data_IF_126932659624
#
_entry.id   IF_126932659624
#
_cell.length_a   1.000
_cell.length_b   1.000
_cell.length_c   1.000
_cell.angle_alpha   90.00
_cell.angle_beta   90.00
_cell.angle_gamma   90.00
#
_symmetry.space_group_name_H-M   'P 1'
#
loop_
_entity.id
_entity.type
_entity.pdbx_description
1 polymer ?
#
# COMPACT_ATOMS: atom_id res chain seq x y z
N UNK A 1 7.81 -2.28 14.12
CA UNK A 1 7.86 -0.76 12.19
C UNK A 1 7.45 0.70 12.81
N UNK A 2 6.22 0.85 13.60
CA UNK A 2 5.46 1.76 13.68
C UNK A 2 6.55 2.63 14.41
N UNK A 3 7.06 2.22 15.56
CA UNK A 3 8.28 3.52 16.22
C UNK A 3 8.91 3.93 15.23
N UNK A 4 9.97 3.31 14.65
CA UNK A 4 10.80 3.67 13.20
C UNK A 4 9.91 4.78 12.26
N UNK A 5 8.58 4.37 12.05
CA UNK A 5 8.19 5.13 10.68
C UNK A 5 7.35 6.59 11.27
N UNK A 6 6.80 6.52 12.51
CA UNK A 6 6.38 7.72 13.34
C UNK A 6 7.77 8.64 13.14
N UNK A 7 8.71 8.73 13.68
CA UNK A 7 10.15 9.40 13.38
C UNK A 7 11.09 8.26 12.71
N UNK A 8 10.91 8.69 11.45
CA UNK A 8 11.75 8.06 10.77
C UNK A 8 13.70 8.61 11.23
N UNK A 9 14.18 7.67 11.49
CA UNK A 9 16.23 8.47 11.54
C UNK A 9 16.35 8.45 9.98
N UNK A 10 15.73 9.31 9.53
CA UNK A 10 16.44 9.06 8.01
C UNK A 10 17.98 9.20 7.64
N UNK A 11 18.70 8.99 6.27
CA UNK A 11 19.57 8.85 6.64
C UNK A 11 20.41 10.13 5.98
N UNK A 12 21.55 10.72 6.21
CA UNK A 12 21.88 11.57 5.68
C UNK A 12 22.44 11.82 4.16
N UNK A 13 22.15 13.05 3.24
CA UNK A 13 22.52 12.77 2.00
C UNK A 13 24.09 12.20 1.41
N UNK A 14 25.26 12.17 2.40
CA UNK A 14 26.29 11.90 2.18
C UNK A 14 26.45 9.99 2.38
N UNK A 15 25.33 9.50 3.35
CA UNK A 15 25.57 8.48 2.87
C UNK A 15 24.43 7.42 1.65
N UNK A 16 23.30 8.51 1.02
CA UNK A 16 22.94 8.13 0.33
C UNK A 16 23.73 8.30 -1.03
N UNK A 17 25.08 9.04 -0.89
CA UNK A 17 26.25 9.31 -2.04
C UNK A 17 26.91 8.32 -2.07
N UNK A 18 26.78 6.71 -1.44
CA UNK A 18 27.91 5.81 -1.04
C UNK A 18 27.45 4.56 -1.29
N UNK A 19 25.88 4.76 -1.77
CA UNK A 19 24.79 4.03 -2.56
C UNK A 19 24.59 3.76 -3.87
N UNK A 20 24.50 2.96 -4.63
CA UNK A 20 24.52 2.77 -6.33
C UNK A 20 23.46 3.68 -6.99
N UNK A 21 23.51 4.45 -8.16
CA UNK A 21 22.73 5.35 -7.97
C UNK A 21 22.80 5.15 -9.70
N UNK A 22 23.11 4.21 -10.50
CA UNK A 22 23.49 3.48 -11.58
C UNK A 22 21.81 3.37 -11.66
N UNK A 23 21.44 3.95 -13.38
CA UNK A 23 20.33 3.37 -13.66
C UNK A 23 19.91 2.12 -13.90
N UNK A 24 21.07 1.49 -14.30
CA UNK A 24 20.51 -0.16 -14.83
C UNK A 24 20.25 -0.88 -13.11
N UNK A 25 20.61 -0.59 -12.04
CA UNK A 25 20.35 -1.30 -10.95
C UNK A 25 18.58 -0.61 -10.43
N UNK A 26 19.13 0.73 -10.17
CA UNK A 26 17.74 1.20 -10.14
C UNK A 26 16.27 0.83 -10.73
N UNK A 27 16.43 0.69 -11.92
CA UNK A 27 15.25 0.15 -12.93
C UNK A 27 15.40 -1.37 -13.03
N UNK A 28 15.95 -2.21 -12.52
CA UNK A 28 16.13 -3.57 -12.10
C UNK A 28 15.35 -3.28 -10.47
N UNK A 29 15.68 -2.45 -9.52
CA UNK A 29 15.06 -3.01 -8.44
C UNK A 29 13.36 -3.05 -8.29
N UNK A 30 13.24 -1.25 -9.19
CA UNK A 30 11.97 -0.99 -9.76
C UNK A 30 10.52 -1.89 -10.51
N UNK A 31 11.68 -2.70 -11.36
CA UNK A 31 10.50 -3.95 -11.99
C UNK A 31 10.33 -4.80 -11.10
N UNK A 32 11.34 -5.72 -9.83
CA UNK A 32 11.23 -6.45 -8.78
C UNK A 32 9.59 -5.45 -8.04
N UNK A 33 9.82 -4.39 -7.44
CA UNK A 33 8.82 -3.66 -7.04
C UNK A 33 7.29 -3.58 -7.74
N UNK A 34 6.99 -3.83 -8.77
CA UNK A 34 5.95 -4.06 -9.67
C UNK A 34 5.83 -5.78 -9.22
N UNK A 35 6.44 -6.94 -8.74
CA UNK A 35 6.32 -7.76 -8.52
C UNK A 35 6.56 -8.47 -7.13
N UNK A 36 6.57 -8.01 -6.00
CA UNK A 36 6.52 -8.01 -4.90
C UNK A 36 5.63 -9.18 -4.66
N UNK A 37 6.24 -10.19 -3.83
CA UNK A 37 6.08 -11.39 -3.10
C UNK A 37 6.83 -11.36 -1.56
N UNK A 38 6.10 -12.46 -1.18
CA UNK A 38 6.40 -12.64 0.36
C UNK A 38 7.96 -13.58 0.29
N UNK A 39 7.91 -14.40 -0.97
CA UNK A 39 9.09 -15.23 -1.60
C UNK A 39 10.17 -14.39 -1.42
N UNK A 40 10.22 -13.14 -2.28
CA UNK A 40 11.25 -12.58 -2.46
C UNK A 40 11.31 -11.23 -1.49
N UNK A 41 11.32 -11.06 -0.69
CA UNK A 41 10.97 -10.20 0.72
C UNK A 41 12.86 -10.02 0.98
N UNK A 42 13.09 -10.58 0.84
CA UNK A 42 14.64 -10.62 1.97
C UNK A 42 15.71 -9.96 0.97
N UNK A 43 15.25 -10.62 -0.32
CA UNK A 43 16.68 -10.27 -1.66
C UNK A 43 16.03 -8.90 -1.93
N UNK A 44 14.84 -8.73 -2.32
CA UNK A 44 14.37 -7.16 -2.44
C UNK A 44 14.41 -6.19 -1.35
N UNK A 45 14.51 -6.22 -0.45
CA UNK A 45 15.13 -5.50 1.02
C UNK A 45 16.83 -5.35 0.69
N UNK A 46 17.80 -6.18 0.81
CA UNK A 46 18.90 -6.17 0.76
C UNK A 46 19.33 -5.11 -0.77
N UNK A 47 18.76 -5.55 -1.85
CA UNK A 47 18.76 -4.62 -2.94
C UNK A 47 18.26 -3.32 -2.92
N UNK A 48 17.34 -3.05 -2.19
CA UNK A 48 16.49 -1.39 -1.46
C UNK A 48 17.65 -1.07 -0.95
N UNK A 49 18.44 -1.59 0.31
CA UNK A 49 19.34 -1.13 1.07
C UNK A 49 20.65 -0.81 0.24
N UNK A 50 21.01 -1.66 -0.79
CA UNK A 50 22.58 -1.22 -1.74
C UNK A 50 22.06 0.21 -2.68
N UNK A 51 20.68 0.12 -2.94
CA UNK A 51 20.58 1.83 -4.00
C UNK A 51 20.16 2.93 -3.49
N UNK A 52 20.50 3.90 -4.73
CA UNK A 52 20.10 4.72 -3.90
C UNK A 52 18.89 5.29 -5.25
N UNK A 53 17.22 5.58 -4.81
CA UNK A 53 16.32 5.90 -5.24
C UNK A 53 16.11 6.79 -5.54
N UNK A 54 16.56 8.04 -5.07
CA UNK A 54 16.38 9.51 -4.44
C UNK A 54 15.60 10.10 -5.62
N UNK A 55 16.10 9.92 -6.74
CA UNK A 55 15.87 9.80 -8.31
C UNK A 55 14.63 9.68 -9.28
N UNK A 56 14.28 8.47 -8.32
CA UNK A 56 13.17 7.46 -9.21
C UNK A 56 12.45 6.65 -7.49
N UNK A 57 12.15 8.04 -7.03
CA UNK A 57 10.99 7.95 -5.85
C UNK A 57 9.55 7.76 -6.57
N UNK A 58 9.09 8.49 -7.34
CA UNK A 58 8.22 8.47 -8.21
C UNK A 58 7.72 6.91 -8.97
N UNK A 59 8.56 6.54 -9.62
CA UNK A 59 9.00 5.07 -10.28
C UNK A 59 8.71 3.60 -9.52
N UNK A 60 9.38 3.86 -8.16
CA UNK A 60 9.07 3.29 -7.34
C UNK A 60 7.21 3.30 -6.70
N UNK A 61 7.08 4.33 -6.15
CA UNK A 61 5.82 4.35 -5.76
C UNK A 61 4.59 3.90 -7.00
N UNK A 62 4.99 4.55 -8.24
CA UNK A 62 4.05 3.77 -9.45
C UNK A 62 4.23 2.16 -9.53
N UNK A 63 5.17 1.42 -9.55
CA UNK A 63 5.34 0.14 -9.02
C UNK A 63 4.58 -0.47 -7.96
N UNK A 64 4.87 0.02 -7.05
CA UNK A 64 4.47 -0.56 -5.86
C UNK A 64 2.20 -0.22 -6.05
N UNK A 65 1.87 0.72 -6.87
CA UNK A 65 0.57 0.85 -6.88
C UNK A 65 0.24 0.08 -7.69
N UNK A 66 0.63 -0.41 -8.44
CA UNK A 66 0.85 -1.71 -9.83
C UNK A 66 1.09 -2.65 -9.33
N UNK A 67 1.20 -3.17 -8.14
CA UNK A 67 1.80 -4.81 -8.18
C UNK A 67 0.22 -4.93 -7.99
N UNK A 68 0.05 -6.38 -8.05
CA UNK A 68 -0.73 -7.43 -8.19
C UNK A 68 -0.48 -8.27 -6.38
N UNK A 69 -0.60 -7.71 -5.47
CA UNK A 69 -0.46 -8.33 -4.34
C UNK A 69 -1.66 -9.12 -4.31
N UNK A 70 -1.25 -10.66 -3.58
CA UNK A 70 -1.97 -11.12 -2.93
C UNK A 70 -2.00 -11.16 -1.49
N UNK A 71 -3.09 -11.77 -0.39
CA UNK A 71 -3.00 -11.57 0.63
C UNK A 71 -1.85 -11.96 1.20
N UNK A 72 -1.14 -12.77 1.06
CA UNK A 72 0.41 -13.59 1.35
C UNK A 72 1.20 -12.31 1.03
N UNK A 73 1.47 -11.62 0.39
CA UNK A 73 2.41 -10.42 0.05
C UNK A 73 2.38 -9.31 0.62
N UNK A 74 1.42 -9.06 1.66
CA UNK A 74 0.66 -7.58 2.12
C UNK A 74 2.00 -7.54 2.94
N UNK A 75 2.71 -8.08 4.05
CA UNK A 75 3.77 -8.71 4.78
C UNK A 75 4.70 -8.03 4.17
N UNK A 76 5.42 -8.68 2.83
CA UNK A 76 6.70 -7.77 2.80
C UNK A 76 6.80 -6.64 1.75
N UNK A 77 5.18 -6.72 1.12
CA UNK A 77 4.82 -4.92 0.90
C UNK A 77 4.87 -4.03 2.19
N UNK A 78 4.36 -4.32 3.27
CA UNK A 78 4.78 -2.99 4.44
C UNK A 78 6.11 -2.80 4.81
N UNK A 79 6.87 -4.08 5.23
CA UNK A 79 8.06 -3.78 5.37
C UNK A 79 9.35 -3.17 4.13
N UNK A 80 8.83 -3.25 2.64
CA UNK A 80 8.95 -2.46 1.85
C UNK A 80 8.92 -1.33 1.84
N UNK A 81 7.51 -0.65 2.36
CA UNK A 81 7.06 0.90 2.30
C UNK A 81 7.54 1.07 3.57
N UNK A 82 7.91 0.53 4.71
CA UNK A 82 8.12 1.12 5.82
C UNK A 82 9.82 1.23 5.32
N UNK A 83 10.55 0.29 4.80
CA UNK A 83 12.37 0.64 4.22
C UNK A 83 11.95 1.66 3.40
N UNK A 84 11.41 2.30 2.68
CA UNK A 84 11.31 3.60 1.47
C UNK A 84 10.85 4.79 2.34
N UNK A 85 10.09 4.54 3.00
CA UNK A 85 9.48 5.88 4.02
C UNK A 85 10.41 6.14 5.24
N UNK A 86 11.37 5.14 5.42
CA UNK A 86 12.16 5.75 6.78
C UNK A 86 13.79 6.32 5.76
N UNK A 87 14.07 5.80 4.39
CA UNK A 87 14.60 6.62 3.73
C UNK A 87 14.24 7.91 2.64
N UNK A 88 13.51 8.01 2.38
CA UNK A 88 12.70 9.00 1.58
C UNK A 88 12.06 9.79 2.24
N UNK A 89 12.04 11.43 2.16
CA UNK A 89 10.36 12.08 2.71
C UNK A 89 9.63 12.00 1.88
N UNK A 90 9.23 12.07 1.00
CA UNK A 90 8.39 12.19 -0.10
C UNK A 90 7.64 11.11 -0.48
N UNK A 91 8.20 9.85 -0.13
CA UNK A 91 7.93 8.15 -0.05
C UNK A 91 6.27 8.15 0.14
N UNK A 92 5.81 8.60 1.10
CA UNK A 92 4.98 8.09 1.87
C UNK A 92 3.31 8.83 1.21
N UNK A 93 3.62 10.27 1.23
CA UNK A 93 2.37 11.19 0.86
C UNK A 93 2.44 11.36 -0.94
N UNK A 94 3.71 10.34 -1.61
CA UNK A 94 3.22 9.84 -2.86
C UNK A 94 2.39 8.65 -3.10
N UNK A 95 2.86 7.40 -2.16
CA UNK A 95 2.49 6.11 -2.15
C UNK A 95 0.61 6.43 -1.66
N UNK A 96 0.36 7.29 -0.84
CA UNK A 96 -0.97 7.30 -0.40
C UNK A 96 -1.61 7.96 -1.41
N UNK A 97 -1.16 9.18 -2.05
CA UNK A 97 -2.08 9.46 -3.77
C UNK A 97 -2.07 8.39 -4.49
N UNK A 98 -0.94 7.81 -4.64
CA UNK A 98 -1.31 6.36 -5.70
C UNK A 98 -2.17 5.52 -5.77
N UNK A 99 -2.55 5.22 -3.97
CA UNK A 99 -3.25 4.14 -3.72
C UNK A 99 -4.86 4.22 -3.99
N UNK A 100 -4.48 6.08 -3.42
CA UNK A 100 -5.91 6.84 -3.26
C UNK A 100 -6.66 6.52 -4.66
N UNK A 101 -6.05 6.58 -5.86
CA UNK A 101 -6.84 6.39 -7.14
C UNK A 101 -7.10 5.13 -7.61
N UNK A 102 -7.31 4.00 -6.97
CA UNK A 102 -7.85 2.55 -7.14
C UNK A 102 -9.17 3.17 -6.41
N UNK A 103 -9.35 4.12 -5.23
CA UNK A 103 -11.06 4.35 -4.94
C UNK A 103 -11.08 5.58 -5.76
N UNK A 104 -10.68 6.54 -6.14
CA UNK A 104 -11.05 7.63 -6.79
C UNK A 104 -10.36 7.65 -8.31
N UNK A 105 -10.45 6.65 -9.64
CA UNK A 105 -10.21 7.49 -10.89
C UNK A 105 -10.66 8.41 -11.16
N UNK A 106 -9.83 9.69 -11.25
CA UNK A 106 -10.18 10.69 -12.11
C UNK A 106 -10.76 10.51 -13.46
N UNK A 107 -11.09 11.69 -13.85
CA UNK A 107 -11.45 11.12 -15.41
C UNK A 107 -10.58 10.93 -16.21
N UNK A 108 -9.53 10.23 -16.20
CA UNK A 108 -8.94 9.14 -16.93
C UNK A 108 -9.59 8.57 -17.75
N UNK A 109 -9.57 7.99 -19.09
CA UNK A 109 -10.01 7.21 -20.04
C UNK A 109 -10.77 5.98 -18.86
N UNK A 110 -11.37 5.51 -18.86
CA UNK A 110 -11.74 4.53 -18.11
C UNK A 110 -10.89 3.53 -19.60
N UNK A 111 -10.09 2.74 -18.81
CA UNK A 111 -9.39 1.12 -19.36
C UNK A 111 -10.71 0.40 -19.28
N UNK A 112 -11.55 0.29 -20.31
CA UNK A 112 -13.04 -0.17 -20.96
C UNK A 112 -12.69 -1.53 -20.40
N UNK A 113 -11.39 -2.15 -21.30
CA UNK A 113 -10.82 -3.65 -20.98
C UNK A 113 -10.51 -4.29 -19.72
N UNK A 114 -10.64 -3.17 -18.58
CA UNK A 114 -10.06 -3.95 -17.25
C UNK A 114 -11.42 -4.78 -16.95
N UNK A 115 -11.23 -6.18 -16.44
CA UNK A 115 -12.24 -6.98 -15.81
C UNK A 115 -12.85 -6.61 -14.74
N UNK A 116 -13.86 -6.52 -14.64
CA UNK A 116 -14.98 -6.15 -12.97
C UNK A 116 -14.13 -7.11 -11.87
N UNK A 117 -13.86 -7.75 -11.97
CA UNK A 117 -13.50 -8.86 -10.98
C UNK A 117 -12.05 -8.39 -10.60
N UNK A 118 -11.30 -8.13 -11.36
CA UNK A 118 -10.25 -7.56 -11.16
C UNK A 118 -9.58 -6.44 -10.56
N UNK A 119 -10.69 -5.16 -10.72
CA UNK A 119 -10.93 -4.03 -10.11
C UNK A 119 -11.18 -4.28 -8.56
N UNK A 120 -11.78 -5.42 -8.66
CA UNK A 120 -12.61 -5.63 -6.80
C UNK A 120 -11.54 -6.11 -6.15
N UNK A 121 -11.06 -7.21 -6.81
CA UNK A 121 -9.65 -7.94 -6.20
C UNK A 121 -8.28 -6.81 -5.89
N UNK A 122 -7.98 -5.72 -7.11
CA UNK A 122 -7.03 -4.75 -6.80
C UNK A 122 -7.94 -3.82 -5.65
N UNK A 123 -9.04 -3.16 -5.30
CA UNK A 123 -9.57 -2.52 -4.23
C UNK A 123 -9.50 -3.03 -2.92
N UNK A 124 -9.64 -4.48 -3.21
CA UNK A 124 -9.23 -5.13 -1.57
C UNK A 124 -8.26 -4.83 -1.19
N UNK A 125 -7.23 -5.91 -1.98
CA UNK A 125 -5.63 -5.78 -1.44
C UNK A 125 -5.19 -4.04 -1.37
N UNK A 126 -5.26 -3.15 -2.09
CA UNK A 126 -5.24 -1.65 -1.96
C UNK A 126 -5.63 -1.05 -0.55
N UNK A 127 -7.12 -1.12 -0.08
CA UNK A 127 -7.66 -0.85 0.91
C UNK A 127 -6.83 -1.65 2.44
N UNK A 128 -6.97 -3.22 2.41
CA UNK A 128 -5.84 -4.01 2.97
C UNK A 128 -4.53 -3.16 3.67
N UNK A 129 -3.56 -2.74 2.76
CA UNK A 129 -2.55 -2.28 2.27
C UNK A 129 -2.43 -0.80 2.91
N UNK A 130 -2.98 -0.30 3.21
CA UNK A 130 -3.81 1.01 3.26
C UNK A 130 -3.90 1.17 5.00
N UNK A 131 -4.72 -0.02 5.27
CA UNK A 131 -4.88 -0.16 6.77
C UNK A 131 -3.53 -0.58 7.56
N UNK A 132 -2.66 -1.86 6.60
CA UNK A 132 -1.76 -1.96 7.13
C UNK A 132 -0.62 -1.02 7.18
N UNK A 133 -0.65 -0.08 6.04
CA UNK A 133 0.53 1.27 6.00
C UNK A 133 0.22 2.28 7.96
N UNK A 134 -0.87 2.05 7.72
CA UNK A 134 -1.24 3.26 8.85
C UNK A 134 -1.04 2.62 9.96
N UNK A 135 -1.26 1.58 10.33
CA UNK A 135 -0.86 0.39 11.58
C UNK A 135 0.46 0.69 11.77
N UNK A 136 1.05 0.50 10.36
CA UNK A 136 2.55 0.52 11.18
C UNK A 136 3.25 2.03 10.70
N UNK A 137 2.31 3.10 11.10
CA UNK A 137 2.68 4.72 10.75
C UNK A 137 3.28 4.82 9.63
N UNK A 138 3.80 4.18 8.37
CA UNK A 138 4.03 4.84 7.23
C UNK A 138 2.94 6.25 6.66
N UNK A 139 1.45 5.95 7.07
CA UNK A 139 0.37 6.68 6.94
C UNK A 139 -0.12 7.09 7.96
N UNK A 140 -0.20 8.57 8.17
CA UNK A 140 -1.30 8.75 9.87
C UNK A 140 -2.60 9.55 9.66
N UNK A 141 -2.64 9.84 8.32
CA UNK A 141 -4.07 10.32 8.24
C UNK A 141 -4.89 9.25 8.31
N UNK A 142 -5.60 9.54 8.78
CA UNK A 142 -7.06 8.93 9.00
C UNK A 142 -8.35 8.91 8.09
N UNK A 143 -8.21 9.89 7.90
CA UNK A 143 -9.19 10.57 6.74
C UNK A 143 -9.35 9.89 5.81
N UNK A 144 -8.31 9.57 4.89
CA UNK A 144 -8.38 8.34 3.85
C UNK A 144 -9.37 7.61 3.96
N UNK A 145 -9.74 6.79 5.54
CA UNK A 145 -10.57 5.58 5.59
C UNK A 145 -12.19 6.06 5.42
N UNK A 146 -12.12 7.24 6.01
CA UNK A 146 -13.52 8.32 5.91
C UNK A 146 -13.95 8.43 4.59
N UNK A 147 -12.95 8.88 3.90
CA UNK A 147 -13.34 9.29 2.46
C UNK A 147 -13.51 7.98 1.70
N UNK A 148 -12.75 6.82 1.61
CA UNK A 148 -13.01 5.86 1.03
C UNK A 148 -14.35 5.54 1.22
N UNK A 149 -14.62 5.01 2.94
CA UNK A 149 -16.10 4.46 3.40
C UNK A 149 -17.46 5.18 2.87
N UNK A 150 -17.16 6.86 2.80
CA UNK A 150 -18.45 7.94 2.52
C UNK A 150 -18.46 7.46 0.90
N UNK A 151 -17.59 7.30 0.13
CA UNK A 151 -17.72 6.66 -1.70
C UNK A 151 -18.25 5.58 -1.51
N UNK A 152 -17.99 4.17 -0.55
CA UNK A 152 -18.41 3.20 -0.89
C UNK A 152 -19.98 3.11 -0.75
N UNK A 153 -20.38 3.86 0.41
CA UNK A 153 -21.91 4.29 0.87
C UNK A 153 -22.87 4.72 -0.34
N UNK A 154 -21.56 5.15 -0.77
CA UNK A 154 -22.33 6.64 -2.27
C UNK A 154 -24.20 5.67 -2.76
N UNK A 155 -25.48 6.39 -2.53
CA UNK A 155 -26.78 6.37 -3.32
C UNK A 155 -26.33 5.29 -4.47
N UNK A 156 -25.52 6.25 -5.60
CA UNK A 156 -25.08 6.13 -6.64
C UNK A 156 -24.76 4.44 -7.24
N UNK A 157 -24.00 4.16 -6.04
CA UNK A 157 -23.70 2.12 -5.85
C UNK A 157 -24.66 1.60 -6.14
N UNK A 158 -25.94 1.92 -5.05
CA UNK A 158 -27.02 1.10 -4.52
C UNK A 158 -27.84 0.51 -6.23
N UNK A 159 -27.43 1.07 -7.56
CA UNK A 159 -28.48 0.77 -8.55
C UNK A 159 -27.66 -0.40 -9.02
N UNK A 160 -26.10 -1.02 -8.91
CA UNK A 160 -25.78 -1.81 -9.92
C UNK A 160 -25.47 -2.73 -8.55
N UNK A 161 -26.03 -4.11 -8.77
CA UNK A 161 -25.98 -4.96 -7.54
C UNK A 161 -24.17 -5.56 -7.37
N UNK A 162 -23.76 -5.58 -8.09
CA UNK A 162 -22.74 -6.48 -8.18
C UNK A 162 -21.65 -5.36 -7.55
N UNK A 163 -21.43 -4.25 -7.91
CA UNK A 163 -20.80 -2.44 -7.47
C UNK A 163 -21.02 -2.60 -5.66
N UNK A 164 -22.12 -2.59 -4.99
CA UNK A 164 -22.94 -2.76 -4.09
C UNK A 164 -22.38 -3.80 -3.55
N UNK A 165 -22.63 -5.32 -4.04
CA UNK A 165 -21.68 -6.05 -3.38
C UNK A 165 -20.42 -6.32 -2.88
N UNK A 166 -19.61 -5.98 -4.15
CA UNK A 166 -18.12 -5.77 -3.55
C UNK A 166 -17.95 -4.46 -2.82
N UNK A 167 -18.67 -3.75 -2.77
CA UNK A 167 -18.40 -2.16 -1.28
C UNK A 167 -18.35 -2.92 -0.40
N UNK A 168 -19.93 -3.88 0.12
CA UNK A 168 -20.37 -4.45 1.38
C UNK A 168 -19.35 -5.54 1.63
N UNK A 169 -18.35 -5.85 0.54
CA UNK A 169 -17.25 -7.02 0.88
C UNK A 169 -16.27 -5.96 1.24
N UNK A 170 -15.91 -4.84 0.70
CA UNK A 170 -14.80 -3.95 1.28
C UNK A 170 -15.27 -3.19 2.43
N UNK A 171 -16.16 -2.49 3.10
CA UNK A 171 -16.90 -2.47 4.24
C UNK A 171 -16.73 -3.34 4.94
N UNK A 172 -16.93 -4.46 4.77
CA UNK A 172 -16.82 -5.44 5.96
C UNK A 172 -15.79 -5.69 6.14
N UNK A 173 -14.76 -5.49 5.24
CA UNK A 173 -13.05 -5.80 5.50
C UNK A 173 -12.42 -4.93 6.39
N UNK A 174 -12.77 -3.60 6.14
CA UNK A 174 -12.62 -2.52 6.69
C UNK A 174 -13.12 -2.44 8.46
N UNK A 175 -14.41 -3.02 8.59
CA UNK A 175 -14.55 -3.01 10.11
C UNK A 175 -14.18 -4.41 10.52
N UNK A 176 -13.75 -5.49 9.99
CA UNK A 176 -12.82 -6.45 10.88
C UNK A 176 -11.47 -5.82 11.06
N UNK A 177 -10.77 -5.28 10.34
CA UNK A 177 -9.46 -4.88 10.65
C UNK A 177 -9.59 -3.37 11.26
N UNK A 178 -10.49 -2.99 11.19
CA UNK A 178 -10.47 -1.40 11.97
C UNK A 178 -11.57 -1.64 13.63
N UNK A 179 -11.45 -2.76 13.74
CA UNK A 179 -12.02 -3.21 15.19
C UNK A 179 -10.66 -2.40 15.79
N UNK A 180 -9.52 -2.47 15.78
CA UNK A 180 -8.46 -1.93 16.56
C UNK A 180 -8.74 0.18 16.66
N UNK A 181 -9.24 0.84 15.48
CA UNK A 181 -9.79 1.80 15.82
C UNK A 181 -10.80 2.15 16.93
N UNK A 182 -11.49 1.21 16.96
CA UNK A 182 -13.02 1.66 17.79
C UNK A 182 -12.49 0.97 19.14
N UNK A 183 -11.21 0.83 19.51
CA UNK A 183 -11.37 -0.01 21.30
C UNK A 183 -11.68 -1.19 21.42
N UNK A 184 -12.54 -2.04 20.53
CA UNK A 184 -13.22 -3.09 20.60
C UNK A 184 -12.43 -4.30 20.99
N UNK A 185 -12.82 -5.48 21.81
CA UNK A 185 -12.11 -6.25 22.56
C UNK A 185 -12.01 -7.52 21.08
N UNK A 186 -10.41 -7.53 20.66
CA UNK A 186 -10.26 -8.26 20.10
C UNK A 186 -10.81 -10.03 20.38
N UNK A 187 -12.04 -10.65 19.89
CA UNK A 187 -12.73 -11.83 20.22
C UNK A 187 -12.84 -12.81 19.31
N UNK A 188 -11.55 -13.72 19.46
CA UNK A 188 -11.05 -14.66 19.13
C UNK A 188 -9.95 -15.57 18.40
N UNK A 189 -9.85 -16.77 18.30
CA UNK A 189 -8.79 -17.09 18.39
C UNK A 189 -8.24 -17.29 16.69
N UNK A 190 -8.45 -16.57 16.11
CA UNK A 190 -8.13 -16.18 14.64
C UNK A 190 -6.85 -15.18 14.45
N UNK A 191 -6.89 -14.56 15.42
CA UNK A 191 -5.91 -13.64 15.34
C UNK A 191 -4.46 -13.17 15.07
N UNK A 192 -3.49 -14.75 15.96
CA UNK A 192 -2.69 -15.06 15.46
C UNK A 192 -1.61 -15.58 14.54
N UNK A 193 -2.84 -15.65 13.42
CA UNK A 193 -2.36 -15.54 12.00
C UNK A 193 -2.97 -14.25 10.78
N UNK A 194 -3.19 -13.14 11.06
CA UNK A 194 -3.29 -12.10 10.34
C UNK A 194 -2.57 -10.73 10.49
N UNK A 195 -2.40 -10.77 11.74
CA UNK A 195 -1.42 -9.84 12.04
C UNK A 195 -0.02 -10.20 12.99
N UNK A 196 1.13 -11.20 12.26
CA UNK A 196 2.25 -10.92 12.12
C UNK A 196 2.86 -10.96 11.20
#
# INVERSE_FOLDING_TARGET
>A
LRQSNVKPERPDPSFLRTLDSSIKRNTAVIKKLKQISEEQRESLMDELRSVNLSKFVTEAVTAICDAKLKTSDLQAAVQICSLLHQRYQDFSSSLAQGLLKVFFPGKAVEDLETDRNSKAMKKRSTLKLLLELYFVGVIEDSSIFVNIIKDLVGMEHLKDRDTTQTNLSLLATFARQGRVFLGLPLSGPEFSKEFF
#
